data_IF_741119744699
#
_entry.id   IF_741119744699
#
_cell.length_a   1.000
_cell.length_b   1.000
_cell.length_c   1.000
_cell.angle_alpha   90.00
_cell.angle_beta   90.00
_cell.angle_gamma   90.00
#
_symmetry.space_group_name_H-M   'P 1'
#
loop_
_entity.id
_entity.type
_entity.pdbx_description
1 polymer ?
#
# COMPACT_ATOMS: atom_id res chain seq x y z
N UNK A 1 -18.42 23.93 -7.14
CA UNK A 1 -17.02 23.26 -7.02
C UNK A 1 -16.73 22.21 -7.19
N UNK A 2 -15.19 22.08 -8.05
CA UNK A 2 -15.04 20.75 -8.18
C UNK A 2 -14.12 19.76 -7.32
N UNK A 3 -14.61 18.55 -7.75
CA UNK A 3 -13.94 17.70 -6.08
C UNK A 3 -12.55 17.75 -5.75
N UNK A 4 -11.71 18.39 -7.21
CA UNK A 4 -10.11 18.81 -6.51
C UNK A 4 -10.23 20.13 -5.46
N UNK A 5 -11.10 20.89 -5.90
CA UNK A 5 -11.46 22.40 -4.81
C UNK A 5 -11.38 21.88 -3.41
N UNK A 6 -12.63 20.99 -3.34
CA UNK A 6 -13.16 20.69 -2.12
C UNK A 6 -12.06 19.68 -1.57
N UNK A 7 -11.32 18.86 -2.31
CA UNK A 7 -9.99 18.07 -1.46
C UNK A 7 -9.11 19.10 -0.95
N UNK A 8 -8.51 20.36 -1.86
CA UNK A 8 -7.69 21.56 -1.01
C UNK A 8 -8.20 21.69 -0.26
N UNK A 9 -9.56 22.22 0.11
CA UNK A 9 -10.27 22.57 1.24
C UNK A 9 -9.52 21.62 2.27
N UNK A 10 -10.08 20.22 1.77
CA UNK A 10 -9.59 19.45 3.28
C UNK A 10 -8.26 19.24 3.66
N UNK A 11 -7.49 19.25 2.80
CA UNK A 11 -6.34 18.89 2.93
C UNK A 11 -5.79 20.58 3.90
N UNK A 12 -6.02 21.74 3.75
CA UNK A 12 -5.74 22.64 4.38
C UNK A 12 -6.71 22.78 6.12
N UNK A 13 -7.65 22.35 6.04
CA UNK A 13 -8.68 21.22 7.53
C UNK A 13 -7.49 20.48 7.91
N UNK A 14 -7.06 19.18 7.30
CA UNK A 14 -6.18 18.31 7.64
C UNK A 14 -5.20 18.76 8.11
N UNK A 15 -4.01 20.05 7.99
CA UNK A 15 -3.25 20.24 7.94
C UNK A 15 -2.73 20.73 9.48
N UNK A 16 -3.64 21.65 9.66
CA UNK A 16 -3.95 22.27 11.22
C UNK A 16 -3.85 20.93 12.37
N UNK A 17 -4.39 19.57 12.28
CA UNK A 17 -4.22 18.93 12.99
C UNK A 17 -2.80 18.07 12.75
N UNK A 18 -2.52 18.21 11.97
CA UNK A 18 -0.84 17.83 11.61
C UNK A 18 -0.61 16.38 10.51
N UNK A 19 -1.97 16.57 9.73
CA UNK A 19 -2.39 15.52 9.06
C UNK A 19 -2.04 15.98 7.21
N UNK A 20 -1.16 14.51 7.00
CA UNK A 20 -1.34 14.38 5.55
C UNK A 20 -2.26 14.73 4.50
N UNK A 21 -3.10 14.74 3.34
CA UNK A 21 -3.73 14.91 2.27
C UNK A 21 -4.37 13.18 2.35
N UNK A 22 -5.43 13.09 2.59
CA UNK A 22 -5.75 11.76 2.81
C UNK A 22 -6.43 11.08 1.54
N UNK A 23 -5.97 10.13 1.68
CA UNK A 23 -5.76 8.89 0.70
C UNK A 23 -7.28 8.82 -0.40
N UNK A 24 -6.79 8.85 -1.40
CA UNK A 24 -7.58 8.80 -2.59
C UNK A 24 -8.25 7.76 -2.74
N UNK A 25 -9.71 7.18 -2.95
CA UNK A 25 -10.50 5.99 -2.74
C UNK A 25 -11.12 5.82 -3.81
N UNK A 26 -11.98 7.10 -4.55
CA UNK A 26 -13.38 7.32 -5.09
C UNK A 26 -12.39 7.57 -6.77
N UNK A 27 -13.11 6.87 -7.74
CA UNK A 27 -12.82 6.95 -9.19
C UNK A 27 -12.85 8.15 -9.77
N UNK A 28 -13.95 8.80 -9.06
CA UNK A 28 -14.59 10.17 -9.74
C UNK A 28 -13.16 11.77 -9.23
N UNK A 29 -12.71 11.46 -8.36
CA UNK A 29 -11.51 12.18 -7.68
C UNK A 29 -10.47 11.83 -8.98
N UNK A 30 -10.01 10.42 -9.07
CA UNK A 30 -8.93 9.86 -9.73
C UNK A 30 -9.34 10.59 -11.38
N UNK A 31 -10.37 10.22 -11.83
CA UNK A 31 -10.60 10.97 -13.13
C UNK A 31 -10.43 12.17 -13.68
N UNK A 32 -10.73 13.31 -12.33
CA UNK A 32 -10.56 14.57 -12.28
C UNK A 32 -9.45 15.12 -12.57
N UNK A 33 -7.90 14.29 -11.48
CA UNK A 33 -7.13 14.48 -11.71
C UNK A 33 -6.06 14.12 -12.79
N UNK A 34 -6.30 12.91 -13.41
CA UNK A 34 -6.67 12.50 -15.06
C UNK A 34 -6.74 13.63 -15.94
N UNK A 35 -7.80 13.97 -15.83
CA UNK A 35 -8.43 15.37 -16.79
C UNK A 35 -7.47 16.53 -16.91
N UNK A 36 -6.36 16.68 -15.80
CA UNK A 36 -6.12 17.64 -15.53
C UNK A 36 -4.28 17.69 -15.39
N UNK A 37 -4.25 16.27 -15.61
CA UNK A 37 -2.78 15.59 -16.20
C UNK A 37 -2.69 15.92 -17.44
N UNK A 38 -3.71 15.44 -18.57
CA UNK A 38 -4.15 15.11 -19.21
C UNK A 38 -4.21 16.81 -20.27
N UNK A 39 -4.22 17.89 -19.50
CA UNK A 39 -4.52 19.03 -20.17
C UNK A 39 -2.92 19.78 -18.99
N UNK A 40 -1.79 19.75 -19.93
CA UNK A 40 -0.22 20.57 -20.12
C UNK A 40 -0.21 21.97 -19.23
N UNK A 41 -1.33 22.70 -19.94
CA UNK A 41 -1.14 23.93 -19.32
C UNK A 41 -2.07 24.35 -17.88
N UNK A 42 -2.74 23.24 -17.14
CA UNK A 42 -3.64 23.02 -15.87
C UNK A 42 -2.27 23.71 -14.92
N UNK A 43 -2.78 24.76 -13.93
CA UNK A 43 -2.31 25.13 -12.54
C UNK A 43 -1.94 24.20 -11.97
N UNK A 44 -2.96 23.17 -12.09
CA UNK A 44 -3.03 22.02 -10.37
C UNK A 44 -2.21 21.09 -11.30
N UNK A 45 -1.81 21.05 -12.40
CA UNK A 45 -1.30 19.80 -13.31
C UNK A 45 -0.04 18.54 -12.26
N UNK A 46 1.45 19.47 -11.80
CA UNK A 46 1.95 18.99 -11.13
C UNK A 46 1.35 18.33 -9.58
N UNK A 47 0.56 19.13 -8.83
CA UNK A 47 0.18 18.32 -7.67
C UNK A 47 -0.87 17.27 -7.97
N UNK A 48 -1.54 17.26 -9.20
CA UNK A 48 -2.53 16.66 -9.32
C UNK A 48 -1.45 15.14 -9.97
N UNK A 49 -0.58 15.01 -10.63
CA UNK A 49 -0.10 14.03 -10.60
C UNK A 49 1.06 13.53 -9.28
N UNK A 50 1.55 14.52 -8.62
CA UNK A 50 1.64 13.97 -7.13
C UNK A 50 0.84 13.05 -6.48
N UNK A 51 -0.31 13.25 -6.35
CA UNK A 51 -1.60 12.85 -5.81
C UNK A 51 -1.93 11.43 -6.77
N UNK A 52 -1.97 11.54 -7.87
CA UNK A 52 -1.95 9.90 -8.77
C UNK A 52 -0.73 8.75 -8.47
N UNK A 53 0.25 9.70 -8.64
CA UNK A 53 1.51 8.66 -8.61
C UNK A 53 1.38 8.30 -6.85
N UNK A 54 1.28 9.02 -5.97
CA UNK A 54 1.54 9.15 -4.15
C UNK A 54 0.62 8.61 -3.25
N UNK A 55 -0.71 9.42 -3.35
CA UNK A 55 -2.04 9.17 -2.45
C UNK A 55 -3.07 9.08 -3.11
N UNK A 56 -2.97 8.09 -3.75
CA UNK A 56 -4.26 6.73 -4.83
C UNK A 56 -3.64 5.65 -3.96
N UNK A 57 -5.17 4.81 -3.20
CA UNK A 57 -5.18 3.89 -2.44
C UNK A 57 -5.21 2.93 -3.59
N UNK A 58 -4.33 2.00 -3.56
CA UNK A 58 -4.45 0.68 -3.99
C UNK A 58 -5.26 -0.29 -3.58
N UNK A 59 -5.08 -1.82 -4.14
CA UNK A 59 -6.23 -2.78 -4.24
C UNK A 59 -7.62 -2.79 -4.74
N UNK A 60 -9.02 -2.71 -3.93
CA UNK A 60 -10.06 -3.25 -5.20
C UNK A 60 -11.04 -1.81 -4.56
N UNK A 61 -10.08 -0.47 -4.54
CA UNK A 61 -10.75 0.34 -4.51
C UNK A 61 -11.26 1.21 -6.12
N UNK A 62 -12.34 2.25 -6.31
CA UNK A 62 -12.94 2.22 -7.21
C UNK A 62 -11.57 3.51 -7.70
N UNK A 63 -10.88 4.09 -7.01
CA UNK A 63 -9.79 4.86 -7.17
C UNK A 63 -8.85 4.54 -7.57
N UNK A 64 -8.33 2.69 -7.30
CA UNK A 64 -7.49 1.83 -8.22
C UNK A 64 -7.42 1.56 -9.08
N UNK A 65 -9.32 1.14 -9.92
CA UNK A 65 -9.36 0.68 -10.97
C UNK A 65 -9.13 1.84 -12.02
N UNK A 66 -9.86 3.35 -11.74
CA UNK A 66 -9.29 4.51 -12.33
C UNK A 66 -7.21 4.56 -12.37
N UNK A 67 -6.76 4.31 -11.57
CA UNK A 67 -5.54 4.64 -11.91
C UNK A 67 -5.13 3.33 -12.56
N UNK A 68 -5.47 2.19 -12.40
CA UNK A 68 -4.76 0.85 -13.62
C UNK A 68 -5.26 1.34 -14.79
N UNK A 69 -6.64 1.77 -15.13
CA UNK A 69 -6.61 1.92 -16.72
C UNK A 69 -6.23 2.62 -16.87
N UNK A 70 -5.81 3.72 -16.29
CA UNK A 70 -5.11 5.31 -16.86
C UNK A 70 -3.16 4.64 -17.09
N UNK A 71 -2.66 4.09 -16.57
CA UNK A 71 -1.82 3.36 -16.21
C UNK A 71 -1.50 2.09 -17.51
N UNK A 72 -2.85 1.63 -17.99
CA UNK A 72 -2.87 0.88 -18.94
C UNK A 72 -3.00 1.53 -20.23
N UNK A 73 -3.79 2.91 -20.54
CA UNK A 73 -3.58 3.70 -21.26
C UNK A 73 -2.30 4.09 -21.98
N UNK A 74 -1.47 4.73 -20.75
CA UNK A 74 0.02 5.00 -21.32
C UNK A 74 0.57 3.61 -21.53
N UNK A 75 1.23 2.67 -21.15
CA UNK A 75 1.38 1.68 -21.37
C UNK A 75 0.97 1.11 -23.09
N UNK A 76 -0.09 1.50 -23.68
CA UNK A 76 -0.62 1.51 -24.67
C UNK A 76 -0.08 2.46 -25.90
N UNK A 77 0.41 3.38 -25.38
CA UNK A 77 0.66 4.61 -26.29
C UNK A 77 -0.56 5.61 -26.28
N UNK A 78 -1.87 5.48 -25.42
CA UNK A 78 -3.14 5.62 -25.83
C UNK A 78 -3.37 7.41 -25.66
N UNK A 79 -2.55 7.35 -24.42
CA UNK A 79 -2.32 8.24 -23.23
C UNK A 79 -0.66 8.90 -23.25
N UNK A 80 -0.34 10.18 -23.46
CA UNK A 80 0.86 10.83 -23.18
C UNK A 80 1.41 11.14 -21.61
N UNK A 81 2.26 11.33 -20.77
CA UNK A 81 2.31 11.50 -19.78
C UNK A 81 3.72 11.70 -19.32
N UNK A 82 4.55 13.26 -19.87
CA UNK A 82 6.09 13.14 -19.86
C UNK A 82 6.90 12.94 -18.54
N UNK A 83 6.14 12.45 -17.26
CA UNK A 83 6.47 12.48 -15.96
C UNK A 83 6.10 10.60 -15.30
N UNK A 84 5.47 10.28 -16.86
CA UNK A 84 5.18 8.71 -16.44
C UNK A 84 5.45 7.80 -17.76
N UNK A 85 6.77 7.33 -18.13
CA UNK A 85 7.04 6.46 -18.65
C UNK A 85 6.59 5.03 -18.77
N UNK A 86 6.61 4.29 -19.98
CA UNK A 86 5.98 2.88 -20.00
C UNK A 86 6.56 1.83 -18.86
N UNK A 87 7.55 2.13 -18.06
CA UNK A 87 8.33 1.34 -17.41
C UNK A 87 7.89 1.77 -16.29
N UNK A 88 7.54 3.18 -15.92
CA UNK A 88 7.15 3.56 -14.50
C UNK A 88 5.74 3.39 -14.56
N UNK A 89 4.88 3.17 -15.43
CA UNK A 89 3.79 2.74 -15.17
C UNK A 89 3.30 0.80 -14.67
N UNK A 90 4.65 0.06 -15.30
CA UNK A 90 4.43 -0.80 -14.60
C UNK A 90 4.91 -1.12 -13.89
N UNK A 91 5.95 -0.33 -13.29
CA UNK A 91 6.58 0.19 -12.05
C UNK A 91 5.22 0.20 -10.79
N UNK A 92 4.18 1.48 -11.14
CA UNK A 92 3.33 1.48 -10.49
C UNK A 92 1.96 1.08 -10.46
N UNK A 93 1.90 0.22 -11.30
CA UNK A 93 0.91 -1.13 -11.46
C UNK A 93 1.81 -2.72 -10.46
N UNK A 94 2.68 -2.50 -10.27
CA UNK A 94 3.29 -3.80 -9.52
C UNK A 94 3.05 -3.52 -8.20
N UNK A 95 2.96 -2.07 -7.89
CA UNK A 95 3.02 -1.60 -6.49
C UNK A 95 1.33 -1.80 -6.16
N UNK A 96 0.31 -1.65 -6.97
CA UNK A 96 -0.91 -1.88 -6.79
C UNK A 96 -1.69 -3.00 -6.29
N UNK A 97 -0.61 -4.21 -6.22
CA UNK A 97 -0.84 -5.50 -5.43
C UNK A 97 -2.61 -5.95 -5.51
N UNK A 98 -2.70 -6.45 -6.67
CA UNK A 98 -4.25 -7.10 -6.62
C UNK A 98 -5.43 -6.32 -7.17
N UNK A 99 -6.56 -6.65 -7.47
CA UNK A 99 -7.81 -6.67 -7.81
C UNK A 99 -8.03 -5.40 -9.61
N UNK A 100 -8.28 -4.29 -9.28
CA UNK A 100 -7.85 -3.84 -10.77
C UNK A 100 -6.30 -3.99 -11.71
N UNK A 101 -5.60 -3.74 -10.44
CA UNK A 101 -4.11 -4.05 -11.10
C UNK A 101 -3.93 -5.54 -12.33
N UNK A 102 -4.06 -6.57 -11.34
CA UNK A 102 -4.52 -7.54 -11.83
C UNK A 102 -4.97 -7.93 -12.77
N UNK A 103 -5.93 -7.21 -13.49
CA UNK A 103 -7.02 -7.34 -14.70
C UNK A 103 -6.24 -6.90 -15.52
N UNK A 104 -5.88 -5.69 -15.35
CA UNK A 104 -4.64 -4.82 -16.41
C UNK A 104 -3.62 -5.12 -16.76
N UNK A 105 -2.96 -6.48 -15.93
CA UNK A 105 -1.25 -6.58 -16.46
C UNK A 105 -1.98 -7.89 -17.09
N UNK A 106 -3.02 -8.64 -16.87
CA UNK A 106 -3.33 -10.00 -17.52
C UNK A 106 -4.08 -9.22 -18.65
N UNK A 107 -4.81 -8.19 -19.30
CA UNK A 107 -5.17 -7.97 -20.30
C UNK A 107 -3.49 -7.45 -21.10
N UNK A 108 -2.60 -7.00 -20.55
CA UNK A 108 -1.01 -6.53 -21.26
C UNK A 108 -0.68 -7.68 -21.71
N UNK A 109 -0.28 -9.15 -20.48
CA UNK A 109 0.16 -10.08 -20.70
C UNK A 109 -0.08 -11.00 -21.50
N UNK A 110 -1.34 -10.48 -22.00
CA UNK A 110 -2.16 -12.06 -23.07
C UNK A 110 -2.66 -10.89 -24.03
N UNK A 111 -1.91 -10.09 -24.51
CA UNK A 111 -1.73 -9.10 -25.89
C UNK A 111 -1.22 -9.17 -26.83
N UNK A 112 -1.08 -8.43 -27.87
CA UNK A 112 -0.76 -9.34 -29.51
C UNK A 112 0.52 -8.24 -29.27
N UNK A 113 1.13 -7.28 -28.11
CA UNK A 113 2.60 -6.51 -28.49
C UNK A 113 3.11 -7.52 -27.44
N UNK A 114 4.22 -7.85 -28.08
CA UNK A 114 5.08 -9.22 -27.49
C UNK A 114 6.05 -8.53 -26.50
N UNK A 115 6.20 -7.26 -26.72
CA UNK A 115 7.39 -6.30 -25.84
C UNK A 115 6.54 -5.97 -23.93
N UNK A 116 4.97 -5.51 -24.01
CA UNK A 116 4.05 -4.91 -23.30
C UNK A 116 3.83 -6.31 -22.54
N UNK A 117 3.77 -7.86 -23.86
CA UNK A 117 3.02 -8.54 -22.90
C UNK A 117 4.21 -9.63 -22.32
N UNK A 118 5.57 -9.36 -22.77
CA UNK A 118 6.30 -9.92 -21.66
C UNK A 118 6.74 -9.04 -19.94
N UNK A 119 6.56 -7.53 -20.70
CA UNK A 119 6.92 -6.55 -19.27
C UNK A 119 5.71 -7.03 -18.49
N UNK A 120 5.24 -7.36 -18.80
CA UNK A 120 3.39 -7.49 -18.04
C UNK A 120 3.07 -8.51 -17.52
N UNK A 121 4.27 -10.09 -18.16
CA UNK A 121 4.40 -11.07 -17.48
C UNK A 121 5.23 -11.07 -15.93
N UNK A 122 6.28 -10.70 -16.36
CA UNK A 122 7.35 -10.21 -15.45
C UNK A 122 6.78 -9.64 -14.17
N UNK A 123 5.93 -8.71 -14.52
CA UNK A 123 5.16 -7.85 -13.03
C UNK A 123 4.70 -9.03 -12.36
N UNK A 124 3.34 -9.39 -13.87
CA UNK A 124 2.42 -11.03 -12.68
C UNK A 124 3.45 -12.21 -12.20
N UNK A 125 4.33 -12.36 -12.40
CA UNK A 125 5.31 -13.42 -11.98
C UNK A 125 5.38 -12.97 -10.38
N UNK A 126 5.46 -12.03 -10.13
CA UNK A 126 5.32 -11.20 -8.56
C UNK A 126 4.07 -11.35 -8.03
N UNK A 127 3.16 -11.20 -8.33
CA UNK A 127 1.72 -11.02 -8.06
C UNK A 127 1.03 -12.26 -7.39
N UNK A 128 0.09 -12.13 -6.75
CA UNK A 128 -0.27 -13.68 -5.94
C UNK A 128 -2.31 -13.28 -5.69
N UNK A 129 -2.56 -12.37 -6.11
CA UNK A 129 -3.91 -11.86 -5.46
C UNK A 129 -4.68 -12.05 -7.26
N UNK A 130 -4.68 -13.65 -7.56
CA UNK A 130 -5.32 -13.93 -8.35
C UNK A 130 -6.87 -14.86 -8.14
N UNK A 131 -7.92 -14.34 -8.92
CA UNK A 131 -9.21 -15.13 -8.55
C UNK A 131 -9.56 -16.14 -9.59
N UNK A 132 -10.38 -16.73 -9.23
CA UNK A 132 -11.30 -17.74 -10.32
C UNK A 132 -10.94 -17.45 -11.93
N UNK A 133 -12.03 -15.93 -11.97
CA UNK A 133 -11.79 -15.52 -13.51
C UNK A 133 -10.81 -15.34 -14.00
N UNK A 134 -9.46 -14.81 -12.96
CA UNK A 134 -7.96 -14.48 -13.63
C UNK A 134 -7.10 -15.78 -13.81
N UNK A 135 -7.85 -16.80 -13.53
CA UNK A 135 -7.22 -18.00 -13.78
C UNK A 135 -7.54 -19.00 -14.69
N UNK A 136 -9.27 -18.58 -14.83
CA UNK A 136 -9.70 -19.10 -16.31
C UNK A 136 -9.21 -18.63 -17.25
N UNK A 137 -8.80 -16.97 -17.11
CA UNK A 137 -8.17 -16.41 -18.47
C UNK A 137 -6.79 -17.05 -19.07
N UNK A 138 -6.33 -17.31 -18.16
CA UNK A 138 -4.83 -18.30 -18.03
C UNK A 138 -4.66 -19.39 -18.71
N UNK A 139 -5.46 -20.11 -18.12
CA UNK A 139 -6.23 -21.21 -18.56
C UNK A 139 -6.68 -21.64 -19.92
N UNK A 140 -7.51 -20.59 -20.52
CA UNK A 140 -8.29 -20.34 -21.74
C UNK A 140 -6.90 -19.95 -22.19
N UNK A 141 -6.16 -18.89 -22.22
CA UNK A 141 -4.88 -18.57 -23.25
C UNK A 141 -3.69 -20.05 -23.24
N UNK A 142 -3.47 -20.62 -22.07
CA UNK A 142 -2.77 -21.78 -22.46
C UNK A 142 -3.10 -23.20 -23.07
N UNK A 143 -4.43 -23.11 -23.30
CA UNK A 143 -5.62 -24.20 -24.30
C UNK A 143 -5.35 -23.66 -25.45
N UNK A 144 -5.72 -22.49 -25.88
CA UNK A 144 -4.77 -21.79 -26.95
C UNK A 144 -3.41 -21.47 -27.51
N UNK A 145 -2.52 -22.01 -26.68
CA UNK A 145 -1.33 -22.09 -27.11
C UNK A 145 -0.44 -20.81 -26.67
N UNK A 146 -0.77 -19.83 -25.88
CA UNK A 146 -0.33 -18.94 -25.69
C UNK A 146 0.93 -18.96 -24.71
N UNK A 147 2.26 -18.67 -25.13
CA UNK A 147 3.59 -18.97 -24.31
C UNK A 147 3.85 -18.32 -23.33
N UNK A 148 2.88 -17.08 -23.27
CA UNK A 148 2.91 -16.33 -22.25
C UNK A 148 2.23 -16.79 -21.34
N UNK A 149 1.40 -17.13 -21.50
CA UNK A 149 0.00 -17.61 -20.48
C UNK A 149 0.69 -18.91 -19.74
N UNK A 150 1.55 -19.65 -20.23
CA UNK A 150 2.46 -21.01 -20.31
C UNK A 150 3.74 -20.65 -19.29
N UNK A 151 4.31 -19.62 -19.48
CA UNK A 151 5.67 -19.39 -18.28
C UNK A 151 5.05 -18.53 -17.62
N UNK A 152 3.66 -17.85 -17.61
CA UNK A 152 3.22 -17.32 -16.43
C UNK A 152 2.82 -18.34 -15.26
N UNK A 153 2.25 -19.51 -15.46
CA UNK A 153 1.90 -20.78 -15.37
C UNK A 153 2.92 -21.57 -14.47
N UNK A 154 3.82 -21.80 -15.18
CA UNK A 154 5.29 -22.55 -14.69
C UNK A 154 6.11 -21.93 -13.74
N UNK A 155 5.69 -20.33 -13.93
CA UNK A 155 6.15 -19.70 -12.92
C UNK A 155 5.61 -19.73 -11.89
N UNK A 156 3.88 -19.61 -11.28
CA UNK A 156 3.48 -19.95 -9.95
C UNK A 156 3.48 -21.71 -9.94
N UNK A 157 3.81 -22.67 -10.49
CA UNK A 157 4.08 -24.14 -10.48
C UNK A 157 5.44 -24.11 -9.54
N UNK A 158 6.46 -23.06 -10.00
CA UNK A 158 7.59 -22.71 -9.21
C UNK A 158 7.54 -22.15 -7.80
N UNK A 159 6.48 -21.16 -8.04
CA UNK A 159 6.47 -20.50 -6.95
C UNK A 159 7.87 -19.43 -6.64
N UNK A 160 7.81 -18.64 -8.27
CA UNK A 160 8.62 -18.09 -8.13
C UNK A 160 8.10 -16.53 -7.37
N UNK A 161 6.97 -16.06 -6.99
CA UNK A 161 6.20 -14.99 -6.38
C UNK A 161 6.99 -14.79 -4.99
N UNK A 162 7.02 -15.95 -4.45
CA UNK A 162 7.82 -16.43 -2.78
C UNK A 162 9.74 -16.60 -3.31
N UNK A 163 9.93 -17.83 -3.68
CA UNK A 163 11.44 -18.07 -4.13
C UNK A 163 12.04 -17.14 -4.53
N UNK A 164 11.94 -15.94 -5.35
CA UNK A 164 12.54 -14.59 -5.84
C UNK A 164 12.30 -13.38 -4.52
N UNK A 165 12.04 -13.53 -3.56
CA UNK A 165 11.79 -12.51 -2.79
C UNK A 165 13.44 -12.81 -1.83
N UNK A 166 13.90 -11.76 -1.62
CA UNK A 166 14.61 -11.21 -0.61
C UNK A 166 14.34 -12.11 0.76
N UNK A 167 15.45 -13.15 1.10
CA UNK A 167 15.80 -13.87 2.29
C UNK A 167 15.54 -12.22 3.33
N UNK A 168 14.89 -12.87 4.25
CA UNK A 168 15.00 -11.98 6.03
C UNK A 168 16.72 -11.82 6.37
N UNK A 169 16.35 -10.95 6.82
CA UNK A 169 17.92 -10.31 7.81
C UNK A 169 18.49 -11.38 8.62
N UNK A 170 19.24 -12.20 8.36
CA UNK A 170 19.53 -13.13 9.54
C UNK A 170 19.74 -12.28 10.88
N UNK A 171 20.01 -11.06 10.88
CA UNK A 171 19.88 -10.30 12.20
C UNK A 171 19.37 -8.79 12.13
N UNK A 172 18.66 -8.99 13.00
CA UNK A 172 17.44 -7.18 13.22
C UNK A 172 18.05 -6.84 14.74
N UNK A 173 18.79 -5.83 14.41
CA UNK A 173 19.23 -4.93 15.19
C UNK A 173 17.73 -4.36 16.15
N UNK A 174 17.23 -4.45 17.30
CA UNK A 174 16.07 -3.20 17.64
C UNK A 174 16.66 -2.43 18.73
N UNK A 175 15.92 -1.71 19.02
CA UNK A 175 16.04 -0.49 19.85
C UNK A 175 14.47 -0.86 20.89
N UNK A 176 13.90 -0.88 21.83
CA UNK A 176 13.14 -1.58 23.02
C UNK A 176 12.50 -0.03 23.12
N UNK A 177 11.32 0.34 22.93
CA UNK A 177 10.40 0.98 23.64
C UNK A 177 9.11 0.19 24.45
N UNK A 178 9.48 0.53 25.83
CA UNK A 178 8.79 0.14 26.65
C UNK A 178 6.86 0.78 26.63
N UNK A 179 6.27 0.09 26.02
CA UNK A 179 4.80 0.62 26.22
C UNK A 179 3.81 0.56 27.14
N UNK A 180 4.28 -0.50 28.15
CA UNK A 180 3.34 -0.16 29.50
C UNK A 180 4.03 -1.70 30.00
N UNK A 181 3.78 -1.37 31.69
CA UNK A 181 4.17 -2.48 32.31
C UNK A 181 2.85 -2.90 32.55
N UNK A 182 3.03 -4.06 32.44
CA UNK A 182 1.52 -4.86 32.41
C UNK A 182 0.85 -5.70 30.76
N UNK A 183 -0.15 -6.31 31.25
CA UNK A 183 -0.89 -6.67 29.92
C UNK A 183 -1.20 -5.16 29.16
N UNK A 184 -0.57 -5.40 27.62
CA UNK A 184 -1.04 -4.14 26.82
C UNK A 184 -2.47 -4.76 26.43
N UNK A 185 -3.43 -4.54 26.08
CA UNK A 185 -5.19 -4.94 25.38
C UNK A 185 -4.74 -3.74 23.96
N UNK A 186 -5.57 -4.73 23.21
CA UNK A 186 -5.84 -4.00 21.82
C UNK A 186 -6.55 -2.75 21.88
N UNK A 187 -7.36 -2.14 23.26
CA UNK A 187 -7.82 -1.14 23.37
C UNK A 187 -6.85 -0.09 23.50
N UNK A 188 -5.76 0.19 24.15
CA UNK A 188 -4.22 0.80 24.42
C UNK A 188 -3.74 1.12 22.94
N UNK A 189 -3.86 0.38 21.92
CA UNK A 189 -3.55 0.68 20.64
C UNK A 189 -3.83 0.93 19.57
N UNK A 190 -5.40 0.58 19.88
CA UNK A 190 -6.93 1.24 18.82
C UNK A 190 -7.94 0.95 19.95
N UNK A 191 -8.20 2.29 20.47
CA UNK A 191 -9.13 3.05 21.62
C UNK A 191 -10.69 2.72 20.89
N UNK A 192 -11.46 1.93 21.32
CA UNK A 192 -13.24 1.94 21.20
C UNK A 192 -13.67 2.84 20.57
N UNK A 193 -13.65 4.15 21.18
CA UNK A 193 -14.18 4.91 21.44
C UNK A 193 -13.52 6.12 20.03
N UNK A 194 -12.32 5.40 19.50
CA UNK A 194 -11.90 6.40 18.17
C UNK A 194 -12.10 5.47 16.78
N UNK A 195 -13.36 4.42 17.31
CA UNK A 195 -13.60 3.96 15.95
C UNK A 195 -13.96 4.09 14.46
N UNK A 196 -14.62 5.64 14.71
CA UNK A 196 -15.02 6.25 13.77
C UNK A 196 -13.65 6.68 12.64
N UNK A 197 -12.24 6.72 13.34
CA UNK A 197 -11.42 7.52 12.79
C UNK A 197 -10.34 5.81 12.01
N UNK A 198 -10.88 4.78 12.32
CA UNK A 198 -9.97 3.43 11.58
C UNK A 198 -9.58 3.13 10.23
N UNK A 199 -10.50 4.07 9.54
CA UNK A 199 -10.45 3.53 8.10
C UNK A 199 -8.97 4.97 7.37
N UNK A 200 -9.31 5.73 8.53
CA UNK A 200 -7.90 6.71 8.06
C UNK A 200 -6.75 6.54 8.61
N UNK A 201 -6.03 6.24 8.72
CA UNK A 201 -4.72 5.49 9.09
C UNK A 201 -3.93 6.21 9.79
N UNK A 202 -3.76 7.16 9.34
CA UNK A 202 -2.97 8.11 9.81
C UNK A 202 -3.44 8.71 11.08
N UNK A 203 -4.57 9.63 10.91
CA UNK A 203 -5.53 9.73 12.10
C UNK A 203 -5.82 8.85 13.12
N UNK A 204 -6.37 7.76 12.88
CA UNK A 204 -6.60 6.72 13.82
C UNK A 204 -4.99 6.33 14.45
N UNK A 205 -4.14 6.14 13.18
CA UNK A 205 -2.55 6.30 14.32
C UNK A 205 -2.19 7.03 15.85
N UNK A 206 -2.58 8.41 15.19
CA UNK A 206 -2.27 9.79 16.71
C UNK A 206 -3.14 9.11 17.94
N UNK A 207 -4.25 8.10 17.62
CA UNK A 207 -5.06 7.38 19.18
C UNK A 207 -4.17 6.54 19.52
N UNK A 208 -2.89 5.85 19.03
CA UNK A 208 -2.13 4.70 19.76
C UNK A 208 -1.21 5.65 21.01
N UNK A 209 -1.48 4.99 21.85
CA UNK A 209 -0.82 5.46 23.07
C UNK A 209 -0.66 7.37 23.34
N UNK A 210 0.04 7.41 24.18
CA UNK A 210 0.05 9.10 24.67
C UNK A 210 0.92 9.83 23.50
N UNK A 211 0.45 10.98 23.22
CA UNK A 211 1.22 12.19 22.18
C UNK A 211 3.27 12.07 22.44
N UNK A 212 3.33 12.15 23.93
CA UNK A 212 5.01 12.45 24.22
C UNK A 212 5.15 10.41 24.37
N UNK A 213 4.74 9.62 24.18
CA UNK A 213 5.25 7.97 23.91
C UNK A 213 5.15 8.12 22.41
N UNK A 214 4.43 8.62 21.40
CA UNK A 214 4.59 9.14 20.12
C UNK A 214 6.03 9.46 19.61
N UNK A 215 6.28 10.68 19.88
CA UNK A 215 7.61 11.37 20.26
C UNK A 215 8.84 10.82 20.11
N UNK A 216 8.89 9.89 21.56
CA UNK A 216 9.82 8.77 22.00
C UNK A 216 10.70 7.92 21.15
N UNK A 217 9.18 7.33 20.25
CA UNK A 217 9.44 6.55 19.40
C UNK A 217 9.79 7.51 18.25
N UNK A 218 9.59 8.31 17.58
CA UNK A 218 10.04 8.88 16.64
C UNK A 218 11.51 9.24 16.92
N UNK A 219 12.13 9.66 18.53
CA UNK A 219 13.09 10.08 18.73
C UNK A 219 14.52 8.56 18.20
N UNK A 220 13.75 7.97 19.08
CA UNK A 220 14.39 6.23 19.17
C UNK A 220 14.70 5.73 17.52
N UNK A 221 13.50 6.39 16.59
CA UNK A 221 14.21 5.91 14.99
C UNK A 221 15.37 7.09 14.46
N UNK A 222 14.85 8.25 14.78
CA UNK A 222 16.34 9.00 14.55
C UNK A 222 17.50 8.92 14.90
N UNK A 223 17.63 8.44 16.46
CA UNK A 223 18.89 7.89 17.21
C UNK A 223 19.23 6.71 16.87
N UNK A 224 18.85 5.40 16.28
CA UNK A 224 18.81 4.50 15.92
C UNK A 224 18.48 4.06 14.47
N UNK A 225 19.00 4.52 13.60
CA UNK A 225 18.47 4.65 12.18
C UNK A 225 18.52 2.99 11.45
N UNK A 226 19.70 2.18 11.87
CA UNK A 226 19.51 1.11 11.51
C UNK A 226 19.20 -0.20 12.50
N UNK A 227 17.99 0.12 13.17
CA UNK A 227 17.36 -0.71 14.30
C UNK A 227 16.53 -0.52 14.02
N UNK A 228 15.50 -1.70 14.48
CA UNK A 228 14.01 -1.12 13.94
C UNK A 228 13.61 -1.41 15.58
N UNK A 229 12.47 -0.49 16.01
CA UNK A 229 12.24 0.20 17.06
C UNK A 229 10.64 -1.33 17.12
N UNK A 230 11.30 -1.75 18.86
CA UNK A 230 10.35 -3.29 18.94
C UNK A 230 9.66 -2.58 20.29
N UNK A 231 7.95 -2.56 19.94
CA UNK A 231 7.41 -2.07 21.04
C UNK A 231 6.95 -3.57 21.99
N UNK A 232 7.48 -3.26 23.50
CA UNK A 232 7.50 -4.40 24.46
C UNK A 232 6.54 -4.03 25.56
N UNK A 233 5.40 -4.75 26.04
CA UNK A 233 4.59 -5.24 27.17
C UNK A 233 5.68 -5.65 27.93
N UNK A 234 5.93 -4.96 29.26
CA UNK A 234 7.44 -5.25 29.90
C UNK A 234 6.14 -5.99 31.24
N UNK A 235 6.41 -6.62 31.78
CA UNK A 235 6.05 -8.07 32.20
C UNK A 235 4.61 -8.43 32.26
N UNK A 236 4.15 -8.25 30.70
CA UNK A 236 3.07 -8.55 30.24
C UNK A 236 2.80 -9.11 29.05
N UNK A 237 1.45 -9.58 28.68
CA UNK A 237 1.02 -10.17 27.32
C UNK A 237 0.54 -8.57 26.47
N UNK A 238 1.62 -9.01 25.13
CA UNK A 238 0.98 -7.84 24.29
C UNK A 238 -0.40 -8.37 23.50
N UNK A 239 -1.51 -7.20 23.46
CA UNK A 239 -2.28 -7.73 22.68
C UNK A 239 -3.53 -8.19 22.97
N UNK A 240 -3.86 -8.37 24.41
CA UNK A 240 -4.79 -9.06 24.90
C UNK A 240 -5.81 -7.94 24.52
N UNK A 241 -7.21 -9.28 24.47
CA UNK A 241 -8.84 -8.46 24.56
C UNK A 241 -9.24 -8.75 22.87
N UNK A 242 -9.69 -7.57 22.84
CA UNK A 242 -10.95 -7.84 20.90
C UNK A 242 -9.58 -8.05 19.89
N UNK A 243 -9.85 -8.60 18.82
CA UNK A 243 -9.64 -8.66 17.41
C UNK A 243 -9.39 -7.38 16.85
N UNK A 244 -8.93 -6.26 16.93
CA UNK A 244 -8.88 -5.06 15.90
C UNK A 244 -7.86 -4.98 15.22
N UNK A 245 -8.21 -5.41 13.70
CA UNK A 245 -6.69 -4.98 12.51
C UNK A 245 -6.29 -3.34 12.98
N UNK A 246 -6.61 -2.40 13.14
CA UNK A 246 -6.20 -1.28 13.51
C UNK A 246 -5.50 -1.27 14.55
N UNK A 247 -5.03 -2.12 15.81
CA UNK A 247 -4.15 -2.03 16.70
C UNK A 247 -2.53 -2.17 15.95
N UNK A 248 -2.94 -3.25 15.38
CA UNK A 248 -1.32 -3.64 14.68
C UNK A 248 -1.12 -2.67 13.53
N UNK A 249 -2.50 -1.99 13.09
CA UNK A 249 -1.63 -1.20 11.88
C UNK A 249 -1.12 0.01 12.67
N UNK A 250 -2.00 0.62 13.94
CA UNK A 250 -1.50 1.45 14.52
C UNK A 250 0.23 1.43 14.67
N UNK A 251 0.11 0.36 15.47
CA UNK A 251 2.15 -0.52 15.80
C UNK A 251 2.75 -0.14 14.56
N UNK A 252 2.54 -0.72 13.73
CA UNK A 252 2.67 -0.34 12.23
C UNK A 252 3.54 0.76 11.87
N UNK A 253 2.66 1.86 11.80
CA UNK A 253 2.26 3.27 11.49
C UNK A 253 3.26 4.15 12.49
N UNK A 254 3.37 3.58 13.57
CA UNK A 254 4.41 4.31 14.24
C UNK A 254 6.62 3.40 14.37
N UNK A 255 6.17 2.15 14.18
CA UNK A 255 7.39 1.68 14.47
C UNK A 255 7.84 0.74 13.03
N UNK A 256 7.27 0.44 12.19
CA UNK A 256 7.30 -0.65 11.35
C UNK A 256 8.04 0.33 9.80
N UNK A 257 7.98 -0.53 9.05
CA UNK A 257 8.36 0.17 7.51
C UNK A 257 7.07 0.64 6.64
N UNK A 258 7.28 2.13 5.81
CA UNK A 258 6.53 1.92 4.56
C UNK A 258 6.94 0.97 3.54
N UNK A 259 5.24 0.56 3.22
CA UNK A 259 5.72 -0.89 2.34
C UNK A 259 5.79 -0.19 1.24
N UNK A 260 5.54 0.40 0.74
CA UNK A 260 5.61 1.24 -0.63
C UNK A 260 5.64 2.94 -0.63
N UNK A 261 6.74 3.50 -1.53
CA UNK A 261 6.16 4.98 -1.62
C UNK A 261 5.50 5.45 -2.25
N UNK A 262 4.78 4.52 -3.34
CA UNK A 262 3.29 4.69 -4.10
C UNK A 262 2.31 4.76 -3.26
N UNK A 263 2.25 3.62 -2.20
CA UNK A 263 1.09 3.47 -0.95
C UNK A 263 1.03 4.38 0.11
N UNK A 264 0.20 5.48 0.83
CA UNK A 264 0.39 5.98 1.43
C UNK A 264 0.27 5.18 2.98
N UNK A 265 0.10 5.50 3.72
CA UNK A 265 -0.15 5.07 5.34
C UNK A 265 -0.36 3.81 5.26
N UNK A 266 0.79 3.22 5.13
CA UNK A 266 1.04 1.14 4.86
C UNK A 266 2.21 1.11 5.30
N UNK A 267 2.07 0.50 6.42
CA UNK A 267 3.16 0.54 7.14
C UNK A 267 3.47 -1.16 7.37
N UNK A 268 4.54 -1.72 6.99
CA UNK A 268 4.73 -3.50 7.22
C UNK A 268 5.98 -3.66 8.30
N UNK A 269 5.89 -4.93 8.75
CA UNK A 269 6.75 -5.11 9.65
C UNK A 269 7.48 -4.91 10.64
N UNK A 270 6.44 -4.28 11.73
CA UNK A 270 6.40 -3.80 13.36
C UNK A 270 7.44 -4.82 13.96
N UNK A 271 7.92 -4.98 14.99
CA UNK A 271 8.70 -5.29 16.06
C UNK A 271 8.13 -5.62 17.21
N UNK A 272 7.20 -6.56 17.95
CA UNK A 272 6.49 -6.70 18.97
C UNK A 272 7.10 -7.67 20.16
N UNK A 273 6.94 -7.34 21.24
CA UNK A 273 7.29 -8.34 22.33
C UNK A 273 6.20 -7.84 23.34
N UNK A 274 6.17 -9.10 24.25
CA UNK A 274 5.66 -9.11 25.43
C UNK A 274 6.36 -10.01 26.24
N UNK A 275 6.73 -9.74 27.47
CA UNK A 275 7.57 -10.48 28.31
C UNK A 275 6.64 -11.88 29.08
N UNK A 276 5.35 -12.02 29.25
CA UNK A 276 4.70 -13.06 29.28
C UNK A 276 3.97 -13.79 27.80
N UNK A 277 4.55 -12.85 26.88
CA UNK A 277 4.34 -13.99 25.80
C UNK A 277 3.28 -12.60 24.70
N UNK A 278 2.99 -13.02 23.49
CA UNK A 278 1.67 -12.40 22.89
C UNK A 278 0.56 -13.05 22.93
N UNK A 279 -0.70 -12.59 22.33
CA UNK A 279 -1.85 -12.71 22.66
C UNK A 279 -2.13 -13.15 20.93
N UNK A 280 -2.57 -14.89 20.81
CA UNK A 280 -2.79 -15.20 19.51
C UNK A 280 -3.92 -14.61 18.69
N UNK A 281 -4.77 -13.57 18.96
CA UNK A 281 -5.57 -13.25 17.91
C UNK A 281 -4.73 -11.69 18.04
#
# INVERSE_FOLDING_TARGET
MSLYTDYLEEIETRKTQGLSPKPIDQADMVEELIAQIKDTGNEHREDSLNFFIYNTLPGTTSAAGAKAGFLKDIILGQAEVAEISVEFAFELLSHMKGGPSVAVLLDLALGDDAGIAAQAADVMKTQVFLYDADMERLKDALDAGNAVAKDLLESYAAAEFFTKLPEIDEEIEVVTYIAAEGDISTDLLSPGNQAHSRADRELHGQCMISTDAQKEIEALKLQHPNARVMLIAEKGTMGVGSSRMSGVNNVAMWTGKQASPYVPFVNIAPVVAGTNGISPI
#
